data_IF_951320484268
#
_entry.id   IF_951320484268
#
_cell.length_a   1.000
_cell.length_b   1.000
_cell.length_c   1.000
_cell.angle_alpha   90.00
_cell.angle_beta   90.00
_cell.angle_gamma   90.00
#
_symmetry.space_group_name_H-M   'P 1'
#
loop_
_entity.id
_entity.type
_entity.pdbx_description
1 polymer ?
#
# COMPACT_ATOMS: atom_id res chain seq x y z
N UNK A 1 -1.80 -46.16 44.92
CA UNK A 1 -2.08 -44.92 45.04
C UNK A 1 -1.35 -44.77 43.89
N UNK A 2 -1.31 -44.55 42.84
CA UNK A 2 -0.49 -43.70 41.52
C UNK A 2 -1.41 -43.30 40.40
N UNK A 3 -2.52 -42.69 40.43
CA UNK A 3 -3.06 -42.40 39.47
C UNK A 3 -2.32 -41.45 38.50
N UNK A 4 -1.76 -42.01 36.93
CA UNK A 4 -1.08 -41.37 36.17
C UNK A 4 -2.07 -40.20 35.69
N UNK A 5 -2.13 -39.28 35.74
CA UNK A 5 -2.90 -37.83 35.09
C UNK A 5 -2.42 -37.85 33.67
N UNK A 6 -3.59 -38.07 32.99
CA UNK A 6 -3.48 -38.07 32.16
C UNK A 6 -3.63 -36.37 31.60
N UNK A 7 -2.52 -35.71 31.52
CA UNK A 7 -3.14 -34.19 30.62
C UNK A 7 -3.48 -34.43 29.71
N UNK A 8 -4.35 -33.91 28.93
CA UNK A 8 -5.26 -33.88 28.22
C UNK A 8 -4.36 -33.04 27.36
N UNK A 9 -4.60 -33.55 26.09
CA UNK A 9 -4.13 -32.51 25.26
C UNK A 9 -4.95 -31.38 24.95
N UNK A 10 -5.83 -30.53 25.41
CA UNK A 10 -6.56 -29.55 24.92
C UNK A 10 -5.81 -28.32 23.52
N UNK A 11 -6.19 -29.33 22.35
CA UNK A 11 -5.50 -28.34 21.39
C UNK A 11 -6.58 -27.07 21.46
N UNK A 12 -5.45 -26.28 21.87
CA UNK A 12 -6.17 -24.47 21.73
C UNK A 12 -6.70 -24.53 20.25
N UNK A 13 -7.80 -24.65 19.68
CA UNK A 13 -8.53 -23.46 18.68
C UNK A 13 -7.88 -21.96 18.66
N UNK A 14 -7.03 -21.81 18.07
CA UNK A 14 -5.88 -20.41 17.82
C UNK A 14 -7.55 -19.45 17.68
N UNK A 15 -7.68 -18.82 18.40
CA UNK A 15 -9.06 -17.98 18.23
C UNK A 15 -8.57 -16.87 16.24
N UNK A 16 -9.18 -17.28 15.94
CA UNK A 16 -8.72 -16.49 14.44
C UNK A 16 -10.01 -15.35 14.17
N UNK A 17 -8.87 -14.42 14.44
CA UNK A 17 -9.78 -12.84 14.38
C UNK A 17 -10.69 -13.27 12.86
N UNK A 18 -12.23 -13.06 12.33
CA UNK A 18 -13.01 -13.06 11.41
C UNK A 18 -12.31 -12.25 10.57
N UNK A 19 -12.39 -12.28 9.02
CA UNK A 19 -11.82 -11.47 8.23
C UNK A 19 -12.71 -9.89 7.91
N UNK A 20 -13.87 -10.02 8.55
CA UNK A 20 -14.49 -8.78 8.58
C UNK A 20 -13.94 -8.03 9.97
N UNK A 21 -13.76 -8.59 10.85
CA UNK A 21 -13.33 -7.90 11.90
C UNK A 21 -11.62 -7.20 11.46
N UNK A 22 -10.65 -8.11 10.53
CA UNK A 22 -9.59 -7.22 9.92
C UNK A 22 -9.72 -6.28 8.70
N UNK A 23 -10.80 -6.67 8.19
CA UNK A 23 -11.20 -6.04 6.98
C UNK A 23 -11.47 -4.20 7.59
N UNK A 24 -12.38 -4.44 8.75
CA UNK A 24 -13.03 -3.17 9.87
C UNK A 24 -11.96 -2.49 10.24
N UNK A 25 -10.66 -3.08 11.25
CA UNK A 25 -9.47 -2.74 11.27
C UNK A 25 -8.99 -1.89 10.68
N UNK A 26 -8.28 -2.54 9.50
CA UNK A 26 -7.64 -1.90 8.46
C UNK A 26 -7.98 -0.48 7.74
N UNK A 27 -10.06 -1.00 7.85
CA UNK A 27 -10.73 0.30 7.30
C UNK A 27 -10.38 1.72 8.36
N UNK A 28 -10.39 1.40 10.04
CA UNK A 28 -10.02 2.43 10.66
C UNK A 28 -8.66 3.00 10.96
N UNK A 29 -7.76 2.00 10.22
CA UNK A 29 -6.12 2.30 10.48
C UNK A 29 -6.16 3.65 9.25
N UNK A 30 -6.84 2.81 8.29
CA UNK A 30 -6.82 3.97 7.20
C UNK A 30 -6.94 5.30 7.07
N UNK A 31 -8.23 5.33 7.90
CA UNK A 31 -8.60 6.39 8.26
C UNK A 31 -7.77 7.27 9.48
N UNK A 32 -7.09 6.52 9.82
CA UNK A 32 -6.11 7.36 10.96
C UNK A 32 -4.91 7.41 10.24
N UNK A 33 -4.28 6.81 9.72
CA UNK A 33 -3.13 7.34 8.25
C UNK A 33 -3.54 8.62 7.63
N UNK A 34 -4.52 8.69 7.15
CA UNK A 34 -4.83 9.65 6.21
C UNK A 34 -5.53 11.51 7.05
N UNK A 35 -5.27 10.97 8.16
CA UNK A 35 -5.59 11.94 8.93
C UNK A 35 -4.24 12.53 9.71
N UNK A 36 -3.84 11.59 9.82
CA UNK A 36 -2.22 11.96 10.49
C UNK A 36 -1.21 12.32 9.06
N UNK A 37 -1.12 11.41 8.06
CA UNK A 37 -0.31 12.10 7.26
C UNK A 37 -0.93 13.07 5.67
N UNK A 38 -2.08 13.63 5.69
CA UNK A 38 -2.40 14.56 4.93
C UNK A 38 -1.82 15.63 5.01
N UNK A 39 -1.83 16.10 6.10
CA UNK A 39 -0.49 17.48 6.30
C UNK A 39 0.78 17.71 5.08
N UNK A 40 1.48 16.30 5.41
CA UNK A 40 2.72 16.12 4.85
C UNK A 40 2.40 15.99 3.60
N UNK A 41 1.17 15.14 3.03
CA UNK A 41 0.98 15.14 1.25
C UNK A 41 0.50 16.67 0.60
N UNK A 42 -0.14 17.15 1.68
CA UNK A 42 -0.19 18.93 1.08
C UNK A 42 0.94 19.42 0.91
N UNK A 43 1.80 19.54 1.82
CA UNK A 43 3.67 19.89 1.76
C UNK A 43 4.45 19.38 0.63
N UNK A 44 4.27 18.33 0.41
CA UNK A 44 4.81 18.02 -0.33
C UNK A 44 4.32 18.27 -1.65
N UNK A 45 3.16 18.23 -2.15
CA UNK A 45 2.24 18.40 -3.56
C UNK A 45 2.54 19.63 -3.71
N UNK A 46 2.32 20.86 -2.52
CA UNK A 46 2.64 22.29 -2.99
C UNK A 46 4.27 22.24 -3.33
N UNK A 47 4.82 22.02 -2.55
CA UNK A 47 6.44 22.11 -2.60
C UNK A 47 7.11 21.52 -4.00
N UNK A 48 6.51 20.27 -4.42
CA UNK A 48 6.57 19.93 -5.85
C UNK A 48 5.46 20.71 -7.00
N UNK A 49 4.58 21.11 -6.44
CA UNK A 49 4.00 22.06 -7.86
C UNK A 49 4.71 23.58 -7.64
N UNK A 50 5.76 23.94 -6.99
CA UNK A 50 6.42 25.39 -6.67
C UNK A 50 7.62 25.65 -7.83
N UNK A 51 7.19 25.78 -8.97
CA UNK A 51 7.89 26.17 -10.52
C UNK A 51 9.04 27.74 -9.98
N UNK A 52 8.09 28.50 -8.72
CA UNK A 52 8.95 29.95 -8.70
C UNK A 52 10.00 29.79 -7.13
N UNK A 53 10.03 28.65 -7.05
CA UNK A 53 10.92 28.13 -5.78
C UNK A 53 10.62 29.40 -4.40
N UNK A 54 9.26 29.76 -4.45
CA UNK A 54 8.89 30.60 -3.01
C UNK A 54 9.14 29.52 -2.03
N UNK A 55 9.60 27.76 -1.71
CA UNK A 55 9.54 27.44 -0.71
C UNK A 55 10.92 27.15 -0.63
N UNK A 56 11.67 27.36 0.40
CA UNK A 56 12.97 26.79 1.02
C UNK A 56 12.83 25.53 1.15
N UNK A 57 11.73 25.22 1.67
CA UNK A 57 11.70 23.81 2.24
C UNK A 57 10.55 23.23 3.10
N UNK A 58 10.36 22.23 3.67
CA UNK A 58 9.42 21.69 3.79
C UNK A 58 8.58 22.20 5.18
N UNK A 59 9.60 22.78 5.70
CA UNK A 59 8.71 23.60 7.13
C UNK A 59 8.88 25.02 7.08
N UNK A 60 9.42 25.38 5.65
CA UNK A 60 9.13 26.69 5.50
C UNK A 60 7.48 26.78 4.57
N UNK A 61 7.63 25.93 3.53
CA UNK A 61 6.55 25.94 2.89
C UNK A 61 5.40 25.30 4.16
N UNK A 62 4.95 24.84 5.31
CA UNK A 62 4.37 24.28 5.80
C UNK A 62 3.62 25.45 6.66
N UNK A 63 5.09 26.03 7.32
CA UNK A 63 4.61 27.62 8.20
C UNK A 63 4.13 28.44 7.35
N UNK A 64 4.18 29.03 5.32
CA UNK A 64 3.74 30.10 4.59
C UNK A 64 2.37 29.21 4.41
N UNK A 65 2.08 28.26 4.86
CA UNK A 65 0.42 27.36 4.32
C UNK A 65 0.10 27.74 5.10
N UNK A 66 0.19 27.80 6.44
CA UNK A 66 -0.55 27.77 7.95
C UNK A 66 -0.61 29.61 7.69
N UNK A 67 0.17 30.67 7.70
CA UNK A 67 -0.22 31.45 7.67
C UNK A 67 -0.73 32.15 6.70
N UNK A 68 -0.49 32.02 5.14
CA UNK A 68 -1.56 32.38 4.08
C UNK A 68 -3.04 31.86 4.00
N UNK A 69 -3.30 30.46 4.41
CA UNK A 69 -4.32 29.72 3.51
C UNK A 69 -4.72 29.34 5.03
N UNK A 70 -4.60 29.39 6.58
CA UNK A 70 -4.81 28.84 7.64
C UNK A 70 -4.51 27.83 8.14
N UNK A 71 -4.30 26.46 9.01
CA UNK A 71 -4.25 25.06 9.60
C UNK A 71 -4.75 24.60 8.79
N UNK A 72 -6.47 24.38 8.97
CA UNK A 72 -7.18 23.57 8.10
C UNK A 72 -6.68 23.76 6.66
N UNK A 73 -6.18 23.83 6.12
CA UNK A 73 -5.52 24.21 4.85
C UNK A 73 -4.69 22.72 4.55
N UNK A 74 -3.86 22.00 5.27
CA UNK A 74 -3.01 21.01 5.59
C UNK A 74 -4.34 19.74 5.76
N UNK A 75 -5.77 19.33 5.45
CA UNK A 75 -6.60 18.57 5.67
C UNK A 75 -7.05 19.08 4.12
N UNK A 76 -6.95 19.91 2.90
CA UNK A 76 -7.81 20.13 2.03
C UNK A 76 -7.35 18.71 1.12
N UNK A 77 -8.42 18.01 0.42
CA UNK A 77 -8.54 16.33 -0.16
C UNK A 77 -8.35 15.38 0.71
N UNK A 78 -8.98 15.84 2.29
CA UNK A 78 -8.68 14.45 3.43
C UNK A 78 -9.79 13.35 2.63
N UNK A 79 -11.17 13.77 2.40
CA UNK A 79 -12.42 12.78 2.38
C UNK A 79 -11.30 12.18 0.74
N UNK A 80 -11.32 12.35 -0.16
CA UNK A 80 -11.40 11.46 -1.17
C UNK A 80 -9.77 10.87 -0.84
N UNK A 81 -8.92 10.88 -0.12
CA UNK A 81 -8.09 10.47 0.47
C UNK A 81 -8.24 9.33 1.29
N UNK A 82 -9.18 9.56 2.12
CA UNK A 82 -9.37 8.92 3.46
C UNK A 82 -10.21 7.85 2.65
N UNK A 83 -10.84 7.81 1.88
CA UNK A 83 -12.07 7.19 1.04
C UNK A 83 -11.28 5.87 0.45
N UNK A 84 -10.30 6.57 -0.13
CA UNK A 84 -9.32 5.58 -0.83
C UNK A 84 -8.38 4.59 -0.23
N UNK A 85 -7.79 5.30 0.98
CA UNK A 85 -7.68 4.48 1.59
C UNK A 85 -8.29 3.57 2.78
N UNK A 86 -8.96 3.79 3.08
CA UNK A 86 -10.26 3.03 4.08
C UNK A 86 -10.59 1.96 3.09
N UNK A 87 -10.94 2.08 1.80
CA UNK A 87 -11.60 0.76 0.80
C UNK A 87 -10.00 -0.18 0.40
N UNK A 88 -9.18 0.78 0.49
CA UNK A 88 -7.52 -0.04 0.00
C UNK A 88 -7.63 -0.96 1.04
N UNK A 89 -7.25 -0.62 2.49
CA UNK A 89 -6.86 -1.31 3.58
C UNK A 89 -8.18 -2.53 4.25
N UNK A 90 -9.27 -1.66 4.05
CA UNK A 90 -10.43 -3.36 4.06
C UNK A 90 -10.13 -4.19 2.93
N UNK A 91 -10.14 -3.81 1.77
CA UNK A 91 -9.84 -5.04 1.04
C UNK A 91 -8.47 -5.83 0.94
N UNK A 92 -7.76 -5.18 1.52
CA UNK A 92 -5.94 -5.27 1.68
C UNK A 92 -6.40 -6.41 2.99
N UNK A 93 -6.47 -5.94 3.88
CA UNK A 93 -6.77 -6.63 5.42
C UNK A 93 -7.55 -8.36 5.43
N UNK A 94 -8.68 -7.23 4.39
CA UNK A 94 -9.88 -8.40 4.45
C UNK A 94 -9.75 -9.86 3.88
N UNK A 95 -8.88 -9.41 2.42
CA UNK A 95 -8.94 -10.38 1.20
C UNK A 95 -7.41 -11.31 2.19
N UNK A 96 -6.19 -10.81 2.81
CA UNK A 96 -5.37 -11.55 3.24
C UNK A 96 -5.91 -12.79 4.38
N UNK A 97 -6.38 -11.86 5.40
CA UNK A 97 -7.31 -12.73 6.58
C UNK A 97 -8.19 -14.05 5.94
N UNK A 98 -8.75 -14.06 4.59
CA UNK A 98 -9.52 -14.62 3.77
C UNK A 98 -8.82 -15.54 3.50
N UNK A 99 -7.51 -15.59 2.33
CA UNK A 99 -7.05 -16.36 2.07
C UNK A 99 -5.76 -16.94 2.97
N UNK A 100 -5.43 -16.36 3.97
CA UNK A 100 -4.55 -16.96 5.21
C UNK A 100 -5.67 -18.42 5.68
N UNK A 101 -7.15 -17.79 5.90
CA UNK A 101 -7.91 -18.70 6.49
C UNK A 101 -8.03 -20.17 5.64
N UNK A 102 -8.27 -19.81 4.39
CA UNK A 102 -8.31 -20.87 3.10
C UNK A 102 -7.13 -21.96 3.20
N UNK A 103 -5.69 -21.25 3.15
CA UNK A 103 -4.80 -22.08 3.22
C UNK A 103 -4.20 -22.66 4.59
N UNK A 104 -4.66 -22.44 5.92
CA UNK A 104 -4.21 -23.31 6.91
C UNK A 104 -4.01 -24.53 6.85
N UNK A 105 -3.46 -25.24 7.23
CA UNK A 105 -3.22 -26.66 7.75
C UNK A 105 -4.26 -27.20 8.58
N UNK A 106 -4.54 -28.48 8.66
CA UNK A 106 -5.93 -28.79 9.55
C UNK A 106 -4.90 -28.99 10.83
N UNK A 107 -4.16 -28.59 11.30
CA UNK A 107 -3.41 -28.25 12.89
C UNK A 107 -4.02 -26.36 12.92
N UNK A 108 -4.12 -25.76 11.99
CA UNK A 108 -4.30 -24.11 12.25
C UNK A 108 -2.94 -23.49 12.16
N UNK A 109 -1.85 -24.60 11.77
CA UNK A 109 -0.65 -23.88 11.85
C UNK A 109 -0.87 -23.45 10.22
N UNK A 110 0.02 -21.88 9.92
CA UNK A 110 -0.24 -21.33 8.64
C UNK A 110 1.24 -21.17 8.46
N UNK A 111 2.51 -21.98 7.24
CA UNK A 111 3.42 -21.81 7.18
C UNK A 111 3.84 -20.10 5.97
N UNK A 112 5.43 -20.28 6.36
CA UNK A 112 5.49 -18.71 5.78
C UNK A 112 5.42 -18.46 4.29
N UNK A 113 5.44 -19.88 3.71
CA UNK A 113 5.14 -19.80 1.89
C UNK A 113 3.88 -20.07 1.80
N UNK A 114 2.79 -20.29 3.02
CA UNK A 114 1.30 -19.67 2.73
C UNK A 114 1.32 -18.50 3.23
N UNK A 115 1.89 -17.77 3.85
CA UNK A 115 1.43 -16.22 4.13
C UNK A 115 1.86 -15.76 3.41
N UNK A 116 3.29 -16.17 2.69
CA UNK A 116 3.42 -15.39 1.24
C UNK A 116 2.53 -15.26 0.18
N UNK A 117 2.15 -16.29 -0.05
CA UNK A 117 0.96 -16.93 -1.29
C UNK A 117 -0.37 -15.78 -1.14
N UNK A 118 -0.85 -16.18 0.51
CA UNK A 118 -1.81 -14.90 0.86
C UNK A 118 -1.25 -13.89 1.04
N UNK A 119 -0.53 -12.88 1.22
CA UNK A 119 -0.44 -12.03 0.95
C UNK A 119 -0.04 -11.41 -0.63
N UNK A 120 0.46 -12.23 -1.57
CA UNK A 120 0.61 -12.29 -2.99
C UNK A 120 -1.39 -12.14 -3.29
N UNK A 121 -1.84 -12.94 -3.27
CA UNK A 121 -2.64 -13.26 -3.44
C UNK A 121 -3.87 -11.80 -3.15
N UNK A 122 -3.77 -11.23 -1.91
CA UNK A 122 -4.33 -10.42 -1.13
C UNK A 122 -4.07 -8.90 -2.42
N UNK A 123 -2.73 -8.51 -2.71
CA UNK A 123 -1.86 -7.61 -3.29
C UNK A 123 -2.62 -7.69 -5.00
N UNK A 124 -3.35 -9.08 -5.47
CA UNK A 124 -3.37 -9.43 -6.66
C UNK A 124 -5.11 -8.59 -6.47
N UNK A 125 -5.87 -9.74 -5.94
CA UNK A 125 -7.17 -8.93 -5.68
C UNK A 125 -7.65 -7.72 -5.43
N UNK A 126 -6.51 -6.61 -4.07
CA UNK A 126 -6.73 -5.34 -4.04
C UNK A 126 -6.26 -4.64 -5.86
N UNK A 127 -5.46 -5.29 -6.46
CA UNK A 127 -4.94 -4.73 -7.22
C UNK A 127 -6.17 -4.67 -8.51
N UNK A 128 -6.65 -5.59 -8.79
CA UNK A 128 -7.41 -5.49 -9.72
C UNK A 128 -9.02 -5.05 -9.45
N UNK A 129 -9.31 -5.00 -7.90
CA UNK A 129 -10.84 -4.23 -7.50
C UNK A 129 -10.67 -3.08 -7.81
N UNK A 130 -9.75 -2.44 -7.25
CA UNK A 130 -9.44 -1.19 -6.29
C UNK A 130 -8.25 -0.43 -7.58
N UNK A 131 -7.12 -0.75 -7.76
CA UNK A 131 -6.08 -0.07 -7.89
C UNK A 131 -5.95 0.16 -9.62
N UNK A 132 -6.04 -0.85 -10.44
CA UNK A 132 -6.22 -0.85 -11.88
C UNK A 132 -6.62 0.04 -11.89
N UNK A 133 -8.58 0.18 -11.97
CA UNK A 133 -9.36 1.02 -12.71
C UNK A 133 -9.59 2.70 -12.04
N UNK A 134 -8.87 2.53 -10.56
CA UNK A 134 -8.44 4.08 -10.58
C UNK A 134 -7.19 4.17 -10.61
N UNK A 135 -5.82 3.88 -11.22
CA UNK A 135 -5.08 4.24 -11.99
C UNK A 135 -4.84 4.63 -13.19
N UNK A 136 -5.71 3.83 -13.97
CA UNK A 136 -6.39 4.01 -15.32
C UNK A 136 -6.81 5.05 -15.64
N UNK A 137 -7.99 6.04 -14.94
CA UNK A 137 -8.68 6.64 -14.69
C UNK A 137 -7.75 8.17 -14.38
N UNK A 138 -6.92 7.72 -13.15
CA UNK A 138 -5.89 8.90 -12.96
C UNK A 138 -4.57 9.19 -13.79
N UNK A 139 -4.30 8.53 -14.67
CA UNK A 139 -3.23 8.47 -15.44
C UNK A 139 -3.84 9.04 -16.80
N UNK A 140 -4.88 8.75 -17.57
CA UNK A 140 -5.44 9.61 -18.14
C UNK A 140 -5.88 10.85 -18.06
N UNK A 141 -6.09 11.10 -16.87
CA UNK A 141 -6.57 12.80 -16.52
C UNK A 141 -5.29 13.42 -16.21
N UNK A 142 -4.23 13.11 -15.37
CA UNK A 142 -3.07 13.24 -15.94
C UNK A 142 -2.54 13.48 -17.05
N UNK A 143 -2.63 12.97 -18.16
CA UNK A 143 -1.54 12.40 -19.35
C UNK A 143 -2.33 13.78 -20.18
N UNK A 144 -3.79 14.05 -20.34
CA UNK A 144 -4.49 14.85 -20.81
C UNK A 144 -3.96 16.34 -21.02
N UNK A 145 -3.36 16.83 -21.90
CA UNK A 145 -2.83 18.30 -22.21
C UNK A 145 -4.04 19.04 -23.03
N UNK A 146 -4.27 20.11 -21.62
CA UNK A 146 -5.35 21.34 -22.48
C UNK A 146 -4.59 22.52 -21.36
N UNK A 147 -4.98 23.55 -22.89
CA UNK A 147 -4.76 24.94 -22.12
C UNK A 147 -6.49 25.84 -21.45
N UNK A 148 -7.21 24.98 -21.89
CA UNK A 148 -8.08 25.41 -20.96
C UNK A 148 -9.42 24.25 -20.91
N UNK A 149 -10.38 24.40 -19.41
CA UNK A 149 -11.13 23.43 -18.76
C UNK A 149 -11.96 22.96 -20.21
N UNK A 150 -12.33 23.70 -20.69
CA UNK A 150 -13.39 23.41 -22.10
C UNK A 150 -12.59 23.19 -23.06
N UNK A 151 -12.03 22.60 -23.25
CA UNK A 151 -10.78 21.99 -24.23
C UNK A 151 -10.42 20.34 -23.90
N UNK A 152 -10.23 20.28 -22.36
CA UNK A 152 -10.02 18.93 -21.86
C UNK A 152 -11.34 17.69 -22.25
N UNK A 153 -10.39 16.68 -22.88
CA UNK A 153 -11.70 15.52 -22.78
C UNK A 153 -12.17 15.04 -21.96
N UNK A 154 -11.38 15.15 -20.19
CA UNK A 154 -11.80 14.50 -19.30
C UNK A 154 -12.16 15.72 -18.45
N UNK A 155 -13.12 15.54 -18.17
CA UNK A 155 -13.75 16.98 -17.59
C UNK A 155 -13.91 16.42 -15.40
N UNK A 156 -13.14 15.26 -15.11
CA UNK A 156 -13.65 14.70 -13.65
C UNK A 156 -13.03 13.45 -13.89
N UNK A 157 -12.43 12.48 -12.55
CA UNK A 157 -12.67 11.14 -12.84
C UNK A 157 -13.53 10.27 -12.76
N UNK A 158 -15.18 11.01 -12.66
CA UNK A 158 -16.61 10.13 -12.82
C UNK A 158 -16.36 9.92 -14.34
N UNK A 159 -16.80 11.25 -15.07
CA UNK A 159 -16.11 11.66 -16.55
C UNK A 159 -15.43 10.60 -17.20
N UNK A 160 -14.65 10.56 -16.56
CA UNK A 160 -13.31 9.71 -17.94
C UNK A 160 -13.91 8.58 -17.45
N UNK A 161 -14.23 7.77 -15.94
CA UNK A 161 -14.15 6.39 -15.56
C UNK A 161 -15.48 5.98 -17.14
N UNK A 162 -16.59 7.15 -16.81
CA UNK A 162 -17.57 6.43 -17.93
C UNK A 162 -17.43 6.72 -19.42
N UNK A 163 -16.54 7.52 -19.80
CA UNK A 163 -15.67 8.01 -21.34
C UNK A 163 -15.07 6.53 -21.52
N UNK A 164 -14.43 6.03 -20.59
CA UNK A 164 -13.49 5.10 -21.04
C UNK A 164 -14.40 3.66 -21.13
N UNK A 165 -15.22 3.10 -20.45
CA UNK A 165 -16.55 2.33 -20.71
C UNK A 165 -16.86 2.33 -21.56
N UNK A 166 -17.58 3.31 -21.95
CA UNK A 166 -18.03 3.33 -23.40
C UNK A 166 -17.66 3.23 -24.80
N UNK A 167 -16.20 4.05 -24.55
CA UNK A 167 -15.50 3.97 -25.97
C UNK A 167 -14.74 2.61 -26.07
N UNK A 168 -14.08 1.91 -24.64
CA UNK A 168 -13.23 0.55 -24.73
C UNK A 168 -13.81 -0.55 -24.18
N UNK A 169 -14.92 -0.14 -23.97
CA UNK A 169 -15.77 -1.20 -22.76
C UNK A 169 -15.34 -1.24 -21.50
N UNK A 170 -15.76 -2.07 -20.87
CA UNK A 170 -15.28 -2.26 -19.17
C UNK A 170 -14.03 -2.55 -18.98
N UNK A 171 -13.58 -3.56 -20.01
CA UNK A 171 -11.92 -4.01 -20.02
C UNK A 171 -11.04 -2.82 -19.85
N UNK A 172 -11.50 -1.66 -20.68
CA UNK A 172 -10.60 -0.49 -20.76
C UNK A 172 -9.75 -0.10 -19.58
N UNK A 173 -10.87 -0.33 -18.60
CA UNK A 173 -10.27 0.06 -16.51
C UNK A 173 -9.40 -1.07 -16.62
N UNK A 174 -9.02 -1.65 -17.07
CA UNK A 174 -8.11 -2.93 -16.38
C UNK A 174 -6.72 -3.24 -17.70
N UNK A 175 -7.12 -2.04 -18.29
CA UNK A 175 -5.96 -1.69 -19.19
C UNK A 175 -4.22 -1.58 -18.52
N UNK A 176 -3.36 -2.31 -18.66
CA UNK A 176 -2.38 -2.25 -17.42
C UNK A 176 -2.40 -3.19 -16.35
N UNK A 177 -2.84 -4.31 -16.13
CA UNK A 177 -3.59 -4.63 -14.95
C UNK A 177 -2.06 -5.31 -14.46
N UNK A 178 -1.21 -6.55 -15.55
CA UNK A 178 -0.14 -6.82 -15.59
C UNK A 178 0.67 -6.81 -14.74
N UNK A 179 1.48 -5.53 -15.28
CA UNK A 179 2.49 -5.09 -14.20
C UNK A 179 1.73 -4.20 -12.86
N UNK A 180 0.63 -3.97 -13.30
CA UNK A 180 -0.01 -3.25 -11.51
C UNK A 180 -0.45 -4.02 -10.02
N UNK A 181 -0.63 -5.42 -10.57
CA UNK A 181 -0.89 -6.86 -10.43
C UNK A 181 0.26 -7.57 -9.51
N UNK A 182 1.77 -7.75 -10.84
CA UNK A 182 2.45 -8.14 -10.24
C UNK A 182 3.61 -6.99 -9.46
N UNK A 183 3.20 -6.16 -9.42
CA UNK A 183 4.00 -4.74 -8.39
C UNK A 183 3.24 -4.73 -6.60
N UNK A 184 1.74 -4.51 -6.89
CA UNK A 184 1.34 -4.53 -5.54
C UNK A 184 1.13 -5.92 -4.99
N UNK A 185 1.56 -6.98 -5.87
CA UNK A 185 1.06 -8.38 -5.48
C UNK A 185 2.53 -8.77 -4.71
N UNK A 186 3.65 -8.72 -5.07
CA UNK A 186 5.10 -8.60 -4.56
C UNK A 186 5.42 -7.37 -3.46
N UNK A 187 4.80 -5.96 -3.63
CA UNK A 187 4.58 -5.31 -2.48
C UNK A 187 4.16 -5.97 -1.07
N UNK A 188 3.05 -6.62 -1.79
CA UNK A 188 2.17 -7.03 -0.26
C UNK A 188 2.89 -8.68 0.22
N UNK A 189 3.26 -9.32 -0.86
CA UNK A 189 3.86 -10.00 -0.01
C UNK A 189 5.57 -9.98 1.01
N UNK A 190 6.03 -9.09 0.26
CA UNK A 190 7.28 -8.34 1.22
C UNK A 190 6.40 -7.57 2.64
N UNK A 191 5.49 -7.15 2.56
CA UNK A 191 5.05 -6.67 3.44
C UNK A 191 4.52 -7.53 4.76
N UNK A 192 3.15 -8.30 4.38
CA UNK A 192 2.88 -8.90 5.45
C UNK A 192 3.99 -10.25 5.96
N UNK A 193 4.91 -10.34 4.85
CA UNK A 193 5.82 -11.78 5.29
C UNK A 193 7.30 -11.14 6.17
N UNK A 194 7.24 -9.52 6.28
CA UNK A 194 8.17 -9.04 7.04
C UNK A 194 7.53 -8.88 8.03
N UNK A 195 6.59 -8.51 7.95
CA UNK A 195 5.33 -8.02 9.37
C UNK A 195 5.68 -9.33 10.54
N UNK A 196 5.03 -10.37 9.53
CA UNK A 196 4.92 -11.65 10.71
C UNK A 196 6.02 -11.80 11.05
N UNK A 197 7.35 -11.92 10.62
CA UNK A 197 8.67 -12.08 10.92
C UNK A 197 9.42 -11.45 11.80
N UNK A 198 8.79 -9.91 11.67
CA UNK A 198 9.31 -8.98 12.44
C UNK A 198 9.00 -8.74 14.20
N UNK A 199 7.21 -9.53 14.07
CA UNK A 199 6.52 -9.03 15.27
C UNK A 199 7.02 -11.05 15.42
N UNK A 200 6.92 -12.11 14.99
CA UNK A 200 7.57 -13.42 15.71
C UNK A 200 9.36 -13.31 16.19
N UNK A 201 10.11 -12.19 15.97
CA UNK A 201 11.36 -11.96 16.30
C UNK A 201 11.80 -10.82 17.08
N UNK A 202 10.98 -9.77 17.04
CA UNK A 202 11.53 -9.01 18.27
C UNK A 202 9.96 -8.96 19.34
N UNK A 203 9.10 -9.87 18.98
CA UNK A 203 7.85 -9.70 20.10
C UNK A 203 7.34 -10.77 20.72
N UNK A 204 7.96 -12.27 19.86
CA UNK A 204 7.35 -13.29 20.07
C UNK A 204 5.59 -13.64 19.76
N UNK A 205 5.19 -12.61 19.13
CA UNK A 205 3.88 -12.93 18.87
C UNK A 205 3.83 -13.75 17.61
N UNK A 206 2.65 -14.30 17.83
CA UNK A 206 1.95 -15.40 16.85
C UNK A 206 0.41 -14.85 16.42
N UNK A 207 -0.10 -15.02 15.19
CA UNK A 207 -1.17 -14.36 14.67
C UNK A 207 -2.42 -15.89 15.77
N UNK A 208 -3.36 -14.93 16.31
CA UNK A 208 -4.33 -15.57 17.22
C UNK A 208 -3.47 -16.51 18.91
N UNK A 209 -2.45 -16.16 19.25
CA UNK A 209 -1.67 -15.81 20.55
C UNK A 209 -2.48 -15.48 21.73
N UNK A 210 -3.68 -14.55 20.93
CA UNK A 210 -4.46 -13.99 22.34
C UNK A 210 -3.25 -12.90 22.74
N UNK A 211 -2.04 -12.19 22.32
CA UNK A 211 -1.08 -11.41 23.09
C UNK A 211 -1.81 -10.31 22.10
N UNK A 212 -1.91 -8.87 22.68
CA UNK A 212 -2.07 -7.53 21.63
C UNK A 212 -0.78 -6.90 22.16
N UNK A 213 0.07 -6.52 20.97
CA UNK A 213 1.35 -5.97 20.66
C UNK A 213 0.97 -4.57 21.68
N UNK A 214 1.66 -3.68 22.52
CA UNK A 214 1.38 -2.67 22.41
C UNK A 214 1.58 -1.42 21.04
N UNK A 215 0.70 -0.62 20.89
CA UNK A 215 0.74 0.27 19.75
C UNK A 215 2.49 0.66 19.28
N UNK A 216 3.23 1.25 19.90
CA UNK A 216 4.34 1.62 19.20
C UNK A 216 4.95 0.08 18.72
N UNK A 217 4.75 -0.95 19.45
CA UNK A 217 5.59 -2.42 19.13
C UNK A 217 4.89 -2.34 17.51
N UNK A 218 3.61 -2.34 17.69
CA UNK A 218 2.99 -2.46 15.95
C UNK A 218 3.45 -1.68 15.28
N UNK A 219 3.70 -0.37 15.39
CA UNK A 219 4.65 1.09 14.88
C UNK A 219 5.70 0.34 14.22
N UNK A 220 6.72 0.41 15.11
CA UNK A 220 8.12 -0.26 14.99
C UNK A 220 7.97 -1.80 13.85
N UNK A 221 7.18 -2.32 13.90
CA UNK A 221 7.01 -3.55 13.53
C UNK A 221 6.75 -3.51 12.15
N UNK A 222 5.26 -2.52 12.15
CA UNK A 222 4.77 -2.15 10.62
C UNK A 222 6.04 -1.35 9.55
N UNK A 223 6.14 -0.37 10.63
CA UNK A 223 6.89 0.49 10.03
C UNK A 223 8.23 -0.24 9.57
N UNK A 224 9.04 -1.38 10.12
CA UNK A 224 10.30 -1.82 9.43
C UNK A 224 9.74 -3.00 8.33
N UNK A 225 8.76 -3.81 8.52
CA UNK A 225 7.87 -4.29 7.69
C UNK A 225 8.23 -3.46 6.05
N UNK A 226 7.38 -2.14 6.09
CA UNK A 226 7.06 -1.40 5.25
C UNK A 226 7.96 -0.54 4.56
N UNK A 227 9.61 -0.95 4.74
CA UNK A 227 10.74 -0.72 4.29
C UNK A 227 10.93 -1.88 3.13
N UNK A 228 11.03 -2.70 2.98
CA UNK A 228 11.46 -3.98 2.14
C UNK A 228 9.75 -4.06 0.82
N UNK A 229 9.29 -3.25 1.05
CA UNK A 229 8.39 -3.61 -0.76
C UNK A 229 8.86 -2.39 -1.23
N UNK A 230 8.66 -0.77 -0.98
CA UNK A 230 9.67 -0.36 -1.84
C UNK A 230 10.95 -0.78 -2.16
N UNK A 231 11.56 -1.08 -1.69
CA UNK A 231 13.05 -1.51 -2.22
C UNK A 231 12.97 -3.01 -2.92
N UNK A 232 12.25 -4.02 -2.57
CA UNK A 232 12.19 -4.85 -3.81
C UNK A 232 11.13 -4.73 -5.28
N UNK A 233 10.56 -3.45 -4.66
CA UNK A 233 9.91 -3.00 -6.22
C UNK A 233 10.19 -1.59 -6.86
N UNK A 234 11.36 -1.36 -5.97
CA UNK A 234 12.19 0.03 -6.66
C UNK A 234 12.53 -0.02 -8.31
N UNK A 235 13.55 -1.18 -8.47
CA UNK A 235 14.12 -1.30 -9.95
C UNK A 235 13.00 -1.76 -10.54
N UNK A 236 11.90 -2.06 -10.26
CA UNK A 236 10.65 -2.46 -11.54
C UNK A 236 10.22 -1.23 -11.87
N UNK A 237 9.58 0.11 -10.87
CA UNK A 237 9.44 1.22 -10.75
C UNK A 237 10.26 1.83 -11.67
N UNK A 238 11.63 1.84 -11.24
CA UNK A 238 12.20 2.91 -12.33
C UNK A 238 12.10 2.23 -13.42
N UNK A 239 12.12 1.10 -13.89
CA UNK A 239 12.23 0.85 -15.31
C UNK A 239 10.79 0.94 -16.00
N UNK A 240 9.89 0.89 -15.05
CA UNK A 240 8.39 1.24 -15.85
C UNK A 240 8.24 2.94 -15.93
N UNK A 241 8.81 3.32 -15.22
CA UNK A 241 8.35 5.13 -15.36
C UNK A 241 9.45 5.14 -16.66
N UNK A 242 10.83 5.07 -16.85
CA UNK A 242 10.98 4.98 -18.15
C UNK A 242 11.06 4.63 -19.37
N UNK A 243 10.55 3.55 -19.41
CA UNK A 243 9.71 2.41 -20.29
C UNK A 243 8.76 3.79 -20.62
N UNK A 244 8.01 4.57 -19.82
CA UNK A 244 6.56 5.33 -20.30
C UNK A 244 6.95 6.72 -20.64
N UNK A 245 8.34 6.74 -19.66
CA UNK A 245 9.03 8.37 -20.34
C UNK A 245 9.32 8.38 -21.62
N UNK A 246 9.99 7.15 -22.29
CA UNK A 246 10.34 7.31 -24.18
C UNK A 246 9.10 7.35 -24.86
N UNK A 247 9.15 8.58 -25.41
CA UNK A 247 8.06 9.23 -26.69
C UNK A 247 8.71 7.64 -27.60
N UNK A 248 7.45 7.47 -28.15
CA UNK A 248 7.72 7.24 -30.20
C UNK A 248 7.84 7.96 -30.82
N UNK A 249 9.09 9.16 -30.90
CA UNK A 249 9.82 10.01 -31.83
C UNK A 249 10.35 9.12 -32.98
N UNK A 250 10.64 9.46 -33.84
CA UNK A 250 11.32 8.83 -35.14
C UNK A 250 12.47 8.59 -35.05
N UNK A 251 12.91 7.84 -33.75
CA UNK A 251 14.10 7.04 -33.94
C UNK A 251 14.47 5.69 -32.98
N UNK A 252 15.34 5.08 -33.11
CA UNK A 252 14.80 3.80 -32.21
C UNK A 252 14.68 3.94 -30.62
N UNK A 253 14.35 2.86 -30.14
CA UNK A 253 13.51 2.66 -28.86
C UNK A 253 14.94 3.04 -28.31
N UNK A 254 15.42 3.62 -27.27
CA UNK A 254 16.28 3.20 -26.02
C UNK A 254 16.13 2.50 -25.33
N UNK A 255 15.17 1.63 -25.18
CA UNK A 255 14.96 0.84 -24.61
C UNK A 255 14.21 -0.11 -25.01
N UNK A 256 14.53 -1.41 -25.78
CA UNK A 256 13.56 -2.44 -26.19
C UNK A 256 12.73 -3.54 -25.75
N UNK A 257 12.97 -3.30 -24.05
CA UNK A 257 12.41 -3.98 -23.19
C UNK A 257 12.08 -3.96 -22.08
N UNK A 258 11.83 -4.39 -20.87
CA UNK A 258 11.86 -4.61 -19.72
C UNK A 258 13.30 -5.34 -19.36
N UNK A 259 13.56 -6.35 -19.54
CA UNK A 259 14.73 -7.13 -19.74
C UNK A 259 16.07 -5.79 -19.88
N UNK A 260 16.28 -5.62 -21.42
CA UNK A 260 17.13 -4.51 -21.94
C UNK A 260 17.30 -3.41 -20.96
N UNK A 261 16.01 -2.79 -20.42
CA UNK A 261 16.47 -1.38 -19.71
C UNK A 261 16.96 -2.19 -18.18
N UNK A 262 16.60 -3.40 -17.80
CA UNK A 262 17.25 -3.70 -16.31
C UNK A 262 18.92 -3.94 -16.39
N UNK A 263 19.21 -3.82 -17.54
CA UNK A 263 20.52 -4.66 -18.54
C UNK A 263 21.43 -2.86 -18.33
N UNK A 264 20.67 -2.12 -19.12
CA UNK A 264 21.28 -0.61 -19.50
C UNK A 264 21.50 0.48 -18.73
N UNK A 265 20.14 0.51 -17.53
CA UNK A 265 20.53 1.33 -16.65
C UNK A 265 21.60 0.58 -15.49
N UNK A 266 22.04 0.23 -15.09
CA UNK A 266 22.68 -0.36 -14.22
C UNK A 266 24.35 -0.13 -15.36
N UNK A 267 24.28 -0.25 -16.21
CA UNK A 267 25.66 -0.06 -17.08
C UNK A 267 26.01 1.10 -17.30
N UNK A 268 25.17 2.30 -17.87
CA UNK A 268 25.04 3.34 -17.99
C UNK A 268 25.18 4.15 -16.94
N UNK A 269 24.21 4.57 -16.07
CA UNK A 269 23.88 5.59 -14.41
C UNK A 269 24.32 4.74 -13.29
N UNK A 270 24.71 3.36 -13.80
CA UNK A 270 25.17 2.70 -12.16
C UNK A 270 24.17 2.27 -11.12
N UNK A 271 24.26 0.89 -10.61
CA UNK A 271 23.39 0.11 -9.90
C UNK A 271 22.19 1.26 -9.02
N UNK A 272 22.81 2.40 -8.91
CA UNK A 272 21.71 3.26 -7.44
C UNK A 272 20.81 3.56 -8.46
N UNK A 273 20.93 3.86 -9.64
CA UNK A 273 20.35 4.73 -10.73
C UNK A 273 18.74 3.93 -10.83
N UNK A 274 18.58 2.77 -10.50
CA UNK A 274 17.11 1.74 -9.85
C UNK A 274 16.65 2.09 -9.10
N UNK A 275 17.15 2.94 -7.97
CA UNK A 275 16.52 3.13 -6.44
C UNK A 275 16.13 4.68 -6.85
N UNK A 276 16.66 5.65 -8.01
CA UNK A 276 16.19 6.74 -7.68
C UNK A 276 14.52 7.13 -7.81
N UNK A 277 14.27 7.42 -6.34
CA UNK A 277 12.94 7.93 -5.99
C UNK A 277 12.05 6.73 -5.04
N UNK A 278 13.45 6.49 -4.57
CA UNK A 278 13.30 5.53 -3.71
C UNK A 278 12.98 6.56 -2.29
N UNK A 279 14.03 7.44 -1.77
CA UNK A 279 13.46 7.88 -0.48
C UNK A 279 12.72 8.70 -0.25
N UNK A 280 11.63 9.49 -1.38
CA UNK A 280 10.64 9.93 -1.22
C UNK A 280 9.55 8.81 -1.29
N UNK A 281 9.32 7.85 -1.31
CA UNK A 281 8.41 6.44 -0.89
C UNK A 281 9.15 5.88 0.20
N UNK A 282 10.22 6.16 0.78
CA UNK A 282 9.80 5.66 2.25
C UNK A 282 9.86 6.52 3.38
N UNK A 283 9.85 7.71 2.86
CA UNK A 283 9.69 8.80 3.73
C UNK A 283 7.68 8.89 3.75
N UNK A 284 7.10 8.03 3.00
CA UNK A 284 5.23 7.85 2.63
C UNK A 284 4.91 6.32 3.44
N UNK A 285 5.50 5.61 2.37
CA UNK A 285 5.23 4.44 2.97
C UNK A 285 5.21 3.88 4.74
N UNK A 286 6.92 3.54 4.71
CA UNK A 286 7.07 3.39 6.42
C UNK A 286 6.10 3.80 7.69
N UNK A 287 5.94 5.23 7.62
CA UNK A 287 5.22 6.15 8.42
C UNK A 287 3.47 6.12 8.62
N UNK A 288 3.09 5.28 7.09
CA UNK A 288 1.61 5.29 7.33
C UNK A 288 1.49 3.70 7.69
N UNK A 289 2.23 2.97 6.71
CA UNK A 289 2.24 1.42 7.70
C UNK A 289 2.27 1.48 9.28
N UNK A 290 2.88 2.12 9.75
CA UNK A 290 3.10 2.54 11.32
C UNK A 290 1.75 2.19 12.21
N UNK A 291 1.14 3.87 11.10
CA UNK A 291 -0.27 4.20 11.89
C UNK A 291 -1.07 3.13 11.31
N UNK A 292 -1.48 2.62 10.67
CA UNK A 292 -2.30 1.59 10.07
C UNK A 292 -2.04 0.25 10.92
N UNK A 293 -0.79 -0.30 11.18
CA UNK A 293 -0.95 -1.48 12.08
C UNK A 293 -0.87 -1.38 13.45
N UNK A 294 -0.37 -0.47 13.72
CA UNK A 294 -0.64 0.75 15.62
C UNK A 294 -2.19 0.31 15.67
N UNK A 295 -3.28 0.77 14.77
CA UNK A 295 -4.88 1.12 14.90
C UNK A 295 -5.09 -0.52 14.73
N UNK A 296 -4.72 -1.48 13.63
CA UNK A 296 -5.68 -2.84 13.28
C UNK A 296 -5.16 -3.30 14.81
N UNK A 297 -3.54 -3.66 14.51
CA UNK A 297 -3.50 -4.81 16.12
C UNK A 297 -4.12 -4.25 17.25
N UNK A 298 -4.33 -3.29 17.64
CA UNK A 298 -4.92 -3.04 19.06
C UNK A 298 -6.80 -3.42 18.62
N UNK A 299 -7.16 -2.93 17.76
CA UNK A 299 -8.67 -3.65 17.14
C UNK A 299 -8.62 -4.77 16.98
N UNK A 300 -7.65 -5.90 16.26
CA UNK A 300 -8.05 -7.02 16.03
C UNK A 300 -7.18 -7.64 17.59
N UNK A 301 -6.93 -6.94 18.30
CA UNK A 301 -6.46 -7.59 19.70
C UNK A 301 -7.26 -7.66 20.69
N UNK A 302 -8.10 -6.90 20.71
CA UNK A 302 -9.26 -6.18 21.40
C UNK A 302 -9.91 -7.40 21.37
N UNK A 303 -10.66 -7.62 19.97
CA UNK A 303 -11.36 -8.65 19.83
C UNK A 303 -10.59 -10.57 19.93
N UNK A 304 -9.51 -10.26 19.61
CA UNK A 304 -8.77 -11.67 20.10
C UNK A 304 -9.15 -12.09 21.69
N UNK A 305 -8.98 -11.15 22.30
CA UNK A 305 -9.24 -10.94 24.12
C UNK A 305 -10.35 -11.41 24.22
N UNK A 306 -11.70 -10.78 23.81
CA UNK A 306 -13.12 -10.81 23.94
C UNK A 306 -14.09 -12.52 23.35
N UNK A 307 -12.45 -13.09 22.50
CA UNK A 307 -12.90 -14.43 22.25
C UNK A 307 -12.38 -15.29 23.26
N UNK A 308 -11.98 -14.96 23.82
CA UNK A 308 -11.12 -16.00 24.97
C UNK A 308 -11.46 -16.24 26.17
N UNK A 309 -12.67 -14.93 26.77
CA UNK A 309 -13.56 -14.70 27.72
C UNK A 309 -14.61 -15.30 27.57
#
# INVERSE_FOLDING_TARGET
>A
MGTRSQSNGEIHKTAVVSPFIKSFAGSIGGVAEAGCLQPMDVIKTRLQLDKAKQYTGIVNCGKQIIAQEGAKSLWKGLTPFATHLTLKYALRMGTNAFYQSLLRDQSGALSDGRRLAAGFAAGITEALIVVTPFEVVKIRLQQQRGLTKELLRYKGPVHAAGLIVKEEGILGLWSGAAPTVMRNGTNQMCLFWAKNNFDRLFFSKEEGDGRTLQPWQSMTSGFSAACLGPVATGPFDVIKTRLMAQQKSDGPARYSGLLDALVKIPREEGFLALYRGLLPRLMRIPPGQAIVWAVSDQITGYFEQRQHE
#
